data_IF_994872873186
#
_entry.id   IF_994872873186
#
_cell.length_a   1.000
_cell.length_b   1.000
_cell.length_c   1.000
_cell.angle_alpha   90.00
_cell.angle_beta   90.00
_cell.angle_gamma   90.00
#
_symmetry.space_group_name_H-M   'P 1'
#
loop_
_entity.id
_entity.type
_entity.pdbx_description
1 polymer ?
#
# COMPACT_ATOMS: atom_id res chain seq x y z
N UNK A 1 22.04 3.26 -6.31
CA UNK A 1 23.54 3.70 -5.92
C UNK A 1 22.94 3.17 -4.27
N UNK A 2 23.88 2.12 -3.77
CA UNK A 2 23.71 1.91 -2.03
C UNK A 2 24.32 3.17 -1.13
N UNK A 3 23.60 3.61 0.26
CA UNK A 3 24.15 4.12 0.70
C UNK A 3 25.44 4.34 0.82
N UNK A 4 26.79 3.18 0.57
CA UNK A 4 27.47 3.43 0.99
C UNK A 4 28.79 3.28 -0.23
N UNK A 5 28.09 3.79 -1.44
CA UNK A 5 28.96 4.10 -2.67
C UNK A 5 29.05 5.58 -2.61
N UNK A 6 30.59 5.70 -3.45
CA UNK A 6 31.17 6.97 -3.44
C UNK A 6 30.64 8.00 -4.32
N UNK A 7 29.98 9.14 -3.99
CA UNK A 7 29.15 9.89 -4.65
C UNK A 7 27.65 9.97 -3.99
N UNK A 8 27.31 9.02 -2.90
CA UNK A 8 26.39 9.44 -2.93
C UNK A 8 26.50 10.11 -1.56
N UNK A 9 25.30 11.38 -0.89
CA UNK A 9 25.37 12.16 -0.02
C UNK A 9 25.42 12.04 1.23
N UNK A 10 25.86 10.98 1.46
CA UNK A 10 26.14 10.22 2.77
C UNK A 10 27.54 9.91 2.92
N UNK A 11 28.45 10.24 1.40
CA UNK A 11 29.90 9.85 1.78
C UNK A 11 30.84 11.20 1.02
N UNK A 12 29.73 12.53 1.49
CA UNK A 12 30.30 13.53 0.59
C UNK A 12 31.59 13.80 1.24
N UNK A 13 32.78 14.07 0.81
CA UNK A 13 33.61 14.19 1.63
C UNK A 13 33.57 16.31 1.77
N UNK A 14 34.63 16.44 2.45
CA UNK A 14 34.41 18.11 3.30
C UNK A 14 34.11 18.98 1.93
N UNK A 15 35.14 18.97 0.82
CA UNK A 15 34.88 19.69 -0.07
C UNK A 15 33.69 19.88 -0.80
N UNK A 16 32.94 18.47 -1.07
CA UNK A 16 31.74 17.87 -1.99
C UNK A 16 30.76 18.21 -1.15
N UNK A 17 30.84 18.23 0.10
CA UNK A 17 29.73 19.46 1.32
C UNK A 17 30.14 20.66 1.07
N UNK A 18 31.24 21.27 1.03
CA UNK A 18 30.75 22.65 0.96
C UNK A 18 30.54 23.12 -0.46
N UNK A 19 30.68 22.25 -1.57
CA UNK A 19 30.96 23.13 -3.11
C UNK A 19 29.15 22.58 -2.96
N UNK A 20 28.34 21.92 -1.93
CA UNK A 20 26.62 21.81 -2.33
C UNK A 20 26.47 23.03 -1.21
N UNK A 21 26.50 23.53 -0.27
CA UNK A 21 26.17 24.26 0.71
C UNK A 21 26.49 25.67 -0.66
N UNK A 22 27.44 26.13 -0.96
CA UNK A 22 27.73 26.80 -1.67
C UNK A 22 26.58 26.94 -3.11
N UNK A 23 25.70 26.08 -3.69
CA UNK A 23 25.09 25.92 -4.27
C UNK A 23 23.92 26.38 -3.99
N UNK A 24 23.31 25.91 -2.80
CA UNK A 24 22.33 26.05 -2.15
C UNK A 24 22.31 27.65 -2.07
N UNK A 25 22.76 27.87 -1.25
CA UNK A 25 23.29 29.59 -1.17
C UNK A 25 23.03 30.48 -2.35
N UNK A 26 23.73 29.69 -3.47
CA UNK A 26 23.32 30.17 -5.26
C UNK A 26 22.39 30.68 -5.48
N UNK A 27 21.32 29.13 -5.59
CA UNK A 27 20.00 28.90 -5.97
C UNK A 27 19.11 30.13 -5.26
N UNK A 28 19.06 29.69 -3.86
CA UNK A 28 18.50 30.55 -2.88
C UNK A 28 18.27 32.59 -3.06
N UNK A 29 19.52 32.51 -3.54
CA UNK A 29 19.82 34.02 -3.77
C UNK A 29 19.71 34.30 -5.48
N UNK A 30 19.34 33.41 -6.22
CA UNK A 30 19.23 33.47 -7.51
C UNK A 30 17.44 33.88 -7.45
N UNK A 31 16.89 32.74 -6.82
CA UNK A 31 15.44 32.92 -6.64
C UNK A 31 14.49 34.21 -5.64
N UNK A 32 15.79 34.50 -4.93
CA UNK A 32 15.51 35.94 -4.39
C UNK A 32 15.53 37.16 -5.07
N UNK A 33 16.50 36.91 -6.05
CA UNK A 33 16.68 38.04 -6.75
C UNK A 33 15.64 38.31 -8.17
N UNK A 34 14.82 36.50 -8.42
CA UNK A 34 14.23 36.44 -9.41
C UNK A 34 12.82 37.17 -9.33
N UNK A 35 12.56 36.67 -8.17
CA UNK A 35 11.38 36.94 -6.96
C UNK A 35 11.07 37.88 -6.50
N UNK A 36 12.26 39.24 -6.49
CA UNK A 36 12.22 40.04 -5.54
C UNK A 36 11.76 40.17 -3.93
N UNK A 37 12.10 38.92 -3.73
CA UNK A 37 11.55 38.63 -2.36
C UNK A 37 12.98 38.13 -1.74
N UNK A 38 13.14 38.81 -0.17
CA UNK A 38 14.15 38.55 0.99
C UNK A 38 14.63 37.03 1.22
N UNK A 39 15.93 36.91 1.01
CA UNK A 39 16.07 35.32 1.15
C UNK A 39 15.75 34.46 2.55
N UNK A 40 15.24 35.72 3.61
CA UNK A 40 14.92 35.26 4.74
C UNK A 40 13.10 34.23 4.44
N UNK A 41 12.42 35.57 3.84
CA UNK A 41 11.08 35.02 3.11
C UNK A 41 10.66 33.89 2.26
N UNK A 42 11.92 33.50 1.76
CA UNK A 42 11.94 32.73 0.42
C UNK A 42 11.10 31.41 0.77
N UNK A 43 11.74 31.01 1.69
CA UNK A 43 11.29 29.27 2.29
C UNK A 43 9.76 29.27 2.74
N UNK A 44 8.81 30.48 3.14
CA UNK A 44 7.90 30.36 3.53
C UNK A 44 6.78 31.55 2.61
N UNK A 45 7.72 31.27 1.59
CA UNK A 45 6.92 32.22 0.43
C UNK A 45 6.24 30.91 -0.76
N UNK A 46 5.21 31.34 -1.59
CA UNK A 46 5.23 30.21 -2.76
C UNK A 46 6.14 29.44 -3.62
N UNK A 47 7.24 30.59 -3.87
CA UNK A 47 8.23 29.90 -4.62
C UNK A 47 9.07 29.19 -3.23
N UNK A 48 9.02 28.81 -1.61
CA UNK A 48 9.73 27.60 -1.13
C UNK A 48 8.64 26.87 -1.50
N UNK A 49 7.28 26.97 -1.13
CA UNK A 49 6.65 25.95 -1.24
C UNK A 49 6.41 24.98 -3.12
N UNK A 50 6.65 25.53 -4.19
CA UNK A 50 6.72 25.03 -5.57
C UNK A 50 8.27 24.31 -5.14
N UNK A 51 9.38 24.74 -4.84
CA UNK A 51 10.43 24.53 -4.88
C UNK A 51 10.61 23.06 -3.89
N UNK A 52 9.82 23.09 -2.51
CA UNK A 52 9.63 21.66 -2.05
C UNK A 52 8.82 21.04 -2.45
N UNK A 53 7.76 20.77 -3.72
CA UNK A 53 6.77 20.51 -4.00
C UNK A 53 7.48 19.88 -5.65
N UNK A 54 8.47 20.46 -6.25
CA UNK A 54 9.42 20.39 -7.22
C UNK A 54 10.51 19.17 -6.54
N UNK A 55 11.13 18.89 -5.36
CA UNK A 55 11.85 18.44 -4.48
C UNK A 55 11.05 16.96 -4.30
N UNK A 56 9.85 17.32 -3.58
CA UNK A 56 8.88 16.25 -3.43
C UNK A 56 8.63 15.85 -4.25
N UNK A 57 8.14 15.80 -5.71
CA UNK A 57 7.95 15.11 -6.59
C UNK A 57 9.10 13.81 -7.23
N UNK A 58 9.69 14.26 -7.09
CA UNK A 58 11.22 13.55 -7.75
C UNK A 58 11.26 11.80 -6.14
N UNK A 59 10.48 12.22 -5.51
CA UNK A 59 10.32 11.35 -4.18
C UNK A 59 10.32 11.91 -3.34
N UNK A 60 9.70 11.99 -1.91
CA UNK A 60 9.71 12.96 -0.38
C UNK A 60 10.21 11.83 0.34
N UNK A 61 9.98 10.80 0.61
CA UNK A 61 11.22 9.90 1.33
C UNK A 61 13.18 10.10 0.66
N UNK A 62 13.11 10.44 -0.52
CA UNK A 62 14.29 10.63 -0.86
C UNK A 62 14.83 12.27 -0.33
N UNK A 63 14.53 12.89 0.22
CA UNK A 63 14.80 14.18 0.05
C UNK A 63 14.93 14.31 1.59
N UNK A 64 13.76 14.20 2.10
CA UNK A 64 12.98 14.15 4.04
C UNK A 64 14.35 13.29 4.60
N UNK A 65 14.16 12.38 3.91
CA UNK A 65 15.09 10.59 4.77
C UNK A 65 16.56 11.05 4.33
N UNK A 66 17.04 12.12 3.11
CA UNK A 66 17.73 12.28 2.89
C UNK A 66 18.58 13.05 3.88
N UNK A 67 17.93 14.07 4.53
CA UNK A 67 18.27 15.09 5.41
C UNK A 67 18.23 14.84 6.87
N UNK A 68 18.03 14.17 7.19
CA UNK A 68 17.69 13.27 8.45
C UNK A 68 18.45 11.98 8.34
N UNK A 69 19.52 11.80 8.98
CA UNK A 69 20.13 10.37 9.63
C UNK A 69 18.83 9.63 9.74
N UNK A 70 19.25 8.21 9.72
CA UNK A 70 18.18 7.48 10.58
C UNK A 70 18.58 7.67 12.35
N UNK A 71 19.44 7.97 12.44
CA UNK A 71 19.94 8.33 13.97
C UNK A 71 19.13 9.41 14.84
N UNK A 72 18.79 10.29 13.67
CA UNK A 72 18.25 11.97 13.82
C UNK A 72 16.54 11.53 13.77
N UNK A 73 16.35 10.28 13.04
CA UNK A 73 14.76 10.45 13.02
C UNK A 73 14.37 10.33 14.43
N UNK A 74 14.95 9.79 15.28
CA UNK A 74 14.88 9.61 17.05
C UNK A 74 14.52 11.03 17.94
N UNK A 75 14.77 12.21 16.77
CA UNK A 75 14.60 13.47 17.53
C UNK A 75 13.15 14.00 17.34
N UNK A 76 12.28 13.40 16.41
CA UNK A 76 11.32 13.37 16.15
C UNK A 76 10.22 12.88 16.04
N UNK A 77 10.76 11.52 15.80
CA UNK A 77 9.67 10.34 16.37
C UNK A 77 10.21 9.38 17.28
N UNK A 78 8.90 8.39 17.86
CA UNK A 78 9.56 8.00 19.31
C UNK A 78 10.00 6.78 18.41
N UNK A 79 10.76 6.33 18.72
CA UNK A 79 12.33 5.10 18.53
C UNK A 79 11.24 3.65 18.82
N UNK A 80 10.15 3.71 19.43
CA UNK A 80 9.35 2.50 19.62
C UNK A 80 8.41 2.37 18.53
N UNK A 81 8.09 3.37 17.30
CA UNK A 81 7.73 3.05 16.19
C UNK A 81 8.62 2.46 15.01
N UNK A 82 9.61 2.76 15.20
CA UNK A 82 10.59 2.37 14.00
C UNK A 82 11.56 0.77 14.09
N UNK A 83 12.10 0.30 12.87
CA UNK A 83 12.37 -0.74 12.99
C UNK A 83 14.08 -0.50 13.50
N UNK A 84 14.73 -1.45 14.24
CA UNK A 84 16.06 -1.77 14.07
C UNK A 84 17.22 -1.12 13.26
N UNK A 85 16.83 -0.93 12.19
CA UNK A 85 17.80 -0.89 10.48
C UNK A 85 17.36 0.91 10.67
N UNK A 86 16.32 1.61 11.31
CA UNK A 86 16.32 2.95 11.33
C UNK A 86 16.75 3.52 12.70
N UNK A 87 17.34 3.05 13.33
CA UNK A 87 17.88 2.98 14.53
C UNK A 87 16.14 3.58 15.68
N UNK A 88 15.34 2.36 15.68
CA UNK A 88 14.38 1.94 16.48
C UNK A 88 14.68 0.73 17.28
N UNK A 89 13.52 0.81 18.14
CA UNK A 89 13.10 -0.70 19.01
C UNK A 89 12.68 -1.72 18.14
N UNK A 90 11.25 -1.38 17.43
CA UNK A 90 10.97 -2.46 16.59
C UNK A 90 11.65 -3.51 15.86
N UNK A 91 11.23 -4.64 15.89
CA UNK A 91 11.76 -5.45 14.28
C UNK A 91 11.59 -5.45 13.82
N UNK A 92 13.37 -5.60 12.82
CA UNK A 92 12.96 -5.52 11.83
C UNK A 92 12.18 -6.41 11.06
N UNK A 93 11.43 -6.24 9.50
CA UNK A 93 10.46 -7.04 8.74
C UNK A 93 11.19 -8.26 8.78
N UNK A 94 10.76 -9.64 9.00
CA UNK A 94 11.00 -10.85 9.19
C UNK A 94 9.92 -11.48 7.67
N UNK A 95 10.47 -11.69 6.81
CA UNK A 95 9.63 -13.04 5.59
C UNK A 95 9.49 -13.76 6.13
N UNK A 96 8.28 -14.77 6.83
CA UNK A 96 7.67 -15.95 6.41
C UNK A 96 7.67 -16.83 5.22
N UNK A 97 8.56 -17.59 4.87
CA UNK A 97 7.75 -18.27 3.34
C UNK A 97 6.77 -19.02 3.75
N UNK A 98 5.97 -19.52 2.43
CA UNK A 98 4.84 -20.31 2.52
C UNK A 98 5.19 -22.00 3.39
N UNK A 99 3.89 -22.19 3.77
CA UNK A 99 4.60 -23.72 4.37
C UNK A 99 4.46 -24.97 3.46
N UNK A 100 4.38 -25.97 3.72
CA UNK A 100 4.07 -27.25 2.85
C UNK A 100 2.57 -27.34 2.36
N UNK A 101 2.00 -26.86 3.39
CA UNK A 101 0.65 -26.95 3.30
C UNK A 101 0.06 -25.83 2.96
N UNK A 102 0.35 -24.78 2.94
CA UNK A 102 -0.30 -23.52 2.10
C UNK A 102 0.38 -23.90 0.88
N UNK A 103 0.98 -24.54 0.57
CA UNK A 103 1.36 -24.70 -1.38
C UNK A 103 0.67 -25.83 -1.82
N UNK A 104 0.22 -26.99 -0.84
CA UNK A 104 -0.60 -28.02 -0.80
C UNK A 104 -2.12 -27.45 -1.28
N UNK A 105 -2.31 -26.38 -0.38
CA UNK A 105 -3.39 -25.91 -0.42
C UNK A 105 -3.78 -24.86 -1.57
N UNK A 106 -2.75 -24.39 -1.74
CA UNK A 106 -2.67 -23.41 -3.01
C UNK A 106 -2.73 -23.97 -4.57
N UNK A 107 -2.18 -25.21 -4.44
CA UNK A 107 -1.96 -25.95 -5.68
C UNK A 107 -3.17 -26.44 -5.87
N UNK A 108 -4.53 -27.01 -4.54
CA UNK A 108 -5.82 -27.76 -4.83
C UNK A 108 -6.59 -26.67 -5.42
N UNK A 109 -7.19 -25.36 -4.42
CA UNK A 109 -7.78 -24.16 -5.28
C UNK A 109 -7.21 -23.78 -6.43
N UNK A 110 -6.01 -23.75 -7.39
CA UNK A 110 -5.48 -23.51 -8.45
C UNK A 110 -6.11 -24.41 -9.42
N UNK A 111 -6.45 -25.96 -9.29
CA UNK A 111 -6.78 -27.21 -9.69
C UNK A 111 -8.10 -27.02 -9.82
N UNK A 112 -8.67 -26.25 -9.12
CA UNK A 112 -10.39 -26.18 -9.22
C UNK A 112 -10.99 -25.54 -9.75
N UNK A 113 -10.82 -25.64 -11.63
CA UNK A 113 -11.08 -24.54 -12.31
C UNK A 113 -12.78 -24.00 -12.31
N UNK A 114 -12.90 -25.24 -11.70
CA UNK A 114 -15.37 -25.55 -12.22
C UNK A 114 -15.38 -24.06 -11.14
N UNK A 115 -15.07 -24.55 -9.40
CA UNK A 115 -15.19 -23.43 -8.92
C UNK A 115 -14.67 -21.99 -8.81
N UNK A 116 -13.91 -21.83 -9.43
CA UNK A 116 -13.47 -20.62 -9.58
C UNK A 116 -14.01 -20.04 -10.83
N UNK A 117 -14.67 -20.54 -11.49
CA UNK A 117 -15.58 -20.05 -12.91
C UNK A 117 -16.90 -20.06 -12.35
N UNK A 118 -17.55 -20.64 -11.46
CA UNK A 118 -18.75 -20.51 -10.67
C UNK A 118 -18.66 -19.65 -9.43
N UNK A 119 -17.53 -19.12 -8.81
CA UNK A 119 -17.33 -18.17 -7.62
C UNK A 119 -16.99 -16.62 -8.73
N UNK A 120 -16.60 -16.82 -9.93
CA UNK A 120 -16.76 -15.47 -10.85
C UNK A 120 -17.69 -15.30 -11.12
N UNK A 121 -18.28 -15.93 -11.96
CA UNK A 121 -20.36 -15.81 -12.37
C UNK A 121 -21.13 -15.17 -11.30
N UNK A 122 -20.76 -15.77 -9.58
CA UNK A 122 -21.42 -15.17 -8.96
C UNK A 122 -21.33 -14.10 -7.97
N UNK A 123 -19.83 -13.34 -8.70
CA UNK A 123 -19.54 -12.36 -8.47
C UNK A 123 -19.99 -11.59 -9.19
N UNK A 124 -20.10 -11.85 -10.53
CA UNK A 124 -20.21 -11.01 -11.84
C UNK A 124 -21.86 -10.79 -11.39
N UNK A 125 -22.98 -11.82 -11.28
CA UNK A 125 -24.55 -11.22 -11.17
C UNK A 125 -24.17 -10.75 -10.05
N UNK A 126 -23.90 -10.59 -8.97
CA UNK A 126 -24.08 -9.67 -7.60
C UNK A 126 -23.74 -8.36 -7.93
N UNK A 127 -23.00 -8.57 -9.13
CA UNK A 127 -21.69 -6.87 -8.90
C UNK A 127 -22.67 -6.09 -10.44
N UNK A 128 -23.86 -6.98 -11.14
CA UNK A 128 -24.48 -5.97 -11.68
C UNK A 128 -25.68 -6.00 -11.01
N UNK A 129 -26.18 -7.03 -10.43
CA UNK A 129 -27.35 -6.58 -9.44
C UNK A 129 -27.50 -5.32 -8.49
N UNK A 130 -26.23 -4.79 -7.87
CA UNK A 130 -25.83 -3.98 -6.75
C UNK A 130 -25.67 -2.80 -8.09
N UNK A 131 -25.20 -2.76 -9.66
CA UNK A 131 -25.30 -1.69 -10.27
C UNK A 131 -26.98 -1.29 -10.54
N UNK A 132 -27.18 -2.14 -10.80
CA UNK A 132 -28.93 -1.79 -11.35
C UNK A 132 -29.80 -1.18 -10.30
N UNK A 133 -29.35 -1.69 -9.16
CA UNK A 133 -30.31 -0.83 -8.16
C UNK A 133 -29.52 0.14 -7.12
N UNK A 134 -28.64 0.37 -7.74
CA UNK A 134 -27.72 1.89 -7.45
C UNK A 134 -28.04 2.73 -8.65
N UNK A 135 -28.31 2.50 -9.93
CA UNK A 135 -28.39 2.99 -11.05
C UNK A 135 -29.96 3.89 -10.64
N UNK A 136 -31.30 2.59 -10.59
CA UNK A 136 -32.43 3.20 -9.99
C UNK A 136 -32.64 4.03 -9.24
N UNK A 137 -31.56 3.89 -7.22
CA UNK A 137 -31.44 4.80 -6.61
C UNK A 137 -30.96 6.17 -7.59
N UNK A 138 -29.75 6.58 -7.91
CA UNK A 138 -29.08 7.46 -8.32
C UNK A 138 -29.89 7.82 -9.25
N UNK A 139 -30.76 7.87 -10.09
CA UNK A 139 -32.08 8.12 -10.60
C UNK A 139 -33.28 8.85 -10.22
N UNK A 140 -33.35 8.70 -8.68
CA UNK A 140 -34.34 9.29 -7.67
C UNK A 140 -35.54 8.35 -8.14
N UNK A 141 -35.63 7.28 -7.80
CA UNK A 141 -36.44 6.10 -7.82
C UNK A 141 -37.52 6.43 -6.40
N UNK A 142 -38.24 6.54 -6.34
CA UNK A 142 -38.91 7.06 -5.02
C UNK A 142 -39.78 5.59 -3.79
N UNK A 143 -39.20 4.42 -4.78
CA UNK A 143 -39.51 3.28 -4.10
C UNK A 143 -38.56 3.22 -2.60
N UNK A 144 -39.85 3.15 -1.71
CA UNK A 144 -39.12 2.82 -0.05
C UNK A 144 -38.75 2.17 0.31
N UNK A 145 -38.43 0.72 -0.79
CA UNK A 145 -37.77 -0.56 -0.20
C UNK A 145 -36.62 -0.51 -0.87
N UNK A 146 -35.94 0.71 -1.80
CA UNK A 146 -34.98 0.63 -2.80
C UNK A 146 -33.47 0.91 -2.21
N UNK A 147 -33.51 1.95 -0.66
CA UNK A 147 -32.65 1.64 -0.26
C UNK A 147 -32.17 0.22 0.64
N UNK A 148 -33.17 -0.31 1.54
CA UNK A 148 -32.89 -1.86 1.59
C UNK A 148 -32.27 -2.77 0.59
N UNK A 149 -32.79 -2.51 -0.56
CA UNK A 149 -32.60 -3.25 -1.82
C UNK A 149 -31.06 -3.45 -1.89
N UNK A 150 -31.08 -1.96 -1.64
CA UNK A 150 -29.06 -1.78 -2.21
C UNK A 150 -28.34 -1.67 -1.14
N UNK A 151 -28.63 -1.69 0.32
CA UNK A 151 -27.84 -2.38 1.61
C UNK A 151 -27.89 -3.76 0.88
N UNK A 152 -29.00 -4.76 0.61
CA UNK A 152 -29.01 -5.76 0.69
C UNK A 152 -28.23 -6.63 -0.33
N UNK A 153 -27.99 -5.69 -1.50
CA UNK A 153 -27.28 -6.23 -2.88
C UNK A 153 -26.04 -5.43 -2.61
N UNK A 154 -25.33 -4.63 -1.98
CA UNK A 154 -24.30 -4.25 -1.47
C UNK A 154 -23.54 -5.79 -0.60
N UNK A 155 -24.36 -6.34 0.58
CA UNK A 155 -23.86 -7.26 1.22
C UNK A 155 -23.89 -8.12 0.20
N UNK A 156 -24.67 -9.35 -0.80
CA UNK A 156 -24.25 -9.50 -1.41
C UNK A 156 -23.43 -9.71 -1.97
N UNK A 157 -22.39 -8.84 -3.16
CA UNK A 157 -21.46 -8.40 -3.89
C UNK A 157 -20.41 -9.04 -2.72
N UNK A 158 -20.40 -7.97 -1.51
CA UNK A 158 -19.38 -8.21 -0.52
C UNK A 158 -19.16 -9.92 -0.79
N UNK A 159 -20.33 -10.40 -0.05
CA UNK A 159 -20.43 -12.08 -0.12
C UNK A 159 -19.76 -12.77 -1.17
N UNK A 160 -20.23 -12.48 -2.29
CA UNK A 160 -19.75 -13.29 -3.28
C UNK A 160 -18.19 -13.19 -3.86
N UNK A 161 -17.82 -11.77 -3.55
CA UNK A 161 -15.81 -11.50 -3.53
C UNK A 161 -15.39 -12.53 -2.43
N UNK A 162 -16.02 -11.99 -1.39
CA UNK A 162 -15.26 -13.27 -0.21
C UNK A 162 -14.95 -14.61 -0.45
N UNK A 163 -15.84 -15.07 -1.33
CA UNK A 163 -15.56 -16.43 -1.72
C UNK A 163 -14.85 -16.84 -3.17
N UNK A 164 -14.79 -15.46 -3.87
CA UNK A 164 -13.56 -15.16 -4.96
C UNK A 164 -11.99 -15.21 -4.66
N UNK A 165 -11.94 -14.95 -3.61
CA UNK A 165 -10.65 -14.45 -3.05
C UNK A 165 -10.07 -15.38 -3.04
N UNK A 166 -9.58 -16.81 -2.75
CA UNK A 166 -9.01 -17.79 -2.63
C UNK A 166 -9.00 -18.23 -4.17
N UNK A 167 -9.50 -18.03 -5.10
CA UNK A 167 -8.71 -18.23 -6.36
C UNK A 167 -8.21 -16.98 -7.06
N UNK A 168 -8.74 -15.87 -6.92
CA UNK A 168 -7.82 -14.77 -7.45
C UNK A 168 -6.27 -14.30 -6.50
N UNK A 169 -6.33 -14.41 -5.17
CA UNK A 169 -5.37 -14.22 -3.97
C UNK A 169 -4.50 -15.20 -3.57
N UNK A 170 -3.26 -15.21 -2.80
CA UNK A 170 -2.82 -16.35 -2.19
C UNK A 170 -2.63 -15.64 -0.37
N UNK A 171 -2.44 -16.32 0.46
CA UNK A 171 -2.26 -16.14 1.79
C UNK A 171 -0.23 -15.47 1.75
N UNK A 172 -1.12 -14.32 2.24
CA UNK A 172 0.39 -13.61 2.12
C UNK A 172 0.92 -13.21 3.76
N UNK A 173 2.26 -12.93 3.56
CA UNK A 173 2.82 -12.70 5.17
C UNK A 173 2.09 -12.50 6.47
N UNK A 174 0.82 -11.49 6.53
CA UNK A 174 0.13 -11.17 7.53
C UNK A 174 -0.71 -12.34 7.98
N UNK A 175 -1.48 -13.30 7.04
CA UNK A 175 -1.98 -14.50 7.03
C UNK A 175 -1.48 -15.55 7.79
N UNK A 176 0.27 -15.51 7.38
CA UNK A 176 1.23 -16.69 8.21
C UNK A 176 1.45 -16.48 9.82
N UNK A 177 2.21 -14.90 9.34
CA UNK A 177 2.02 -14.30 10.96
C UNK A 177 0.98 -14.27 11.98
N UNK A 178 -0.55 -14.52 11.75
CA UNK A 178 -1.71 -14.33 11.91
C UNK A 178 -1.98 -12.83 12.07
N UNK A 179 -1.63 -11.85 12.12
CA UNK A 179 -2.07 -10.74 11.95
C UNK A 179 -3.63 -10.89 11.25
N UNK A 180 -4.10 -11.19 10.24
CA UNK A 180 -4.89 -11.34 9.12
C UNK A 180 -5.17 -12.88 9.66
N UNK A 181 -6.64 -12.95 10.10
CA UNK A 181 -7.44 -14.58 10.01
C UNK A 181 -8.23 -14.63 8.99
N UNK A 182 -7.95 -15.06 8.05
CA UNK A 182 -9.04 -14.96 6.69
C UNK A 182 -9.10 -16.91 6.94
N UNK A 183 -10.61 -17.16 7.38
CA UNK A 183 -10.75 -18.72 7.21
C UNK A 183 -11.22 -19.11 5.72
N UNK A 184 -11.49 -18.11 4.79
CA UNK A 184 -12.13 -18.32 4.15
C UNK A 184 -11.85 -18.97 3.15
N UNK A 185 -10.00 -19.08 2.73
CA UNK A 185 -8.90 -20.02 2.20
C UNK A 185 -8.76 -21.27 2.46
N UNK A 186 -9.26 -21.47 4.13
CA UNK A 186 -9.39 -22.79 5.03
C UNK A 186 -10.57 -23.72 4.13
N UNK A 187 -11.79 -22.23 4.40
CA UNK A 187 -13.08 -23.42 4.25
C UNK A 187 -13.08 -24.01 2.82
N UNK A 188 -12.76 -23.24 1.82
CA UNK A 188 -12.50 -23.20 -0.16
C UNK A 188 -11.78 -24.55 -0.25
N UNK A 189 -10.44 -24.62 0.51
CA UNK A 189 -9.90 -25.59 0.17
C UNK A 189 -10.31 -27.33 1.06
N UNK A 190 -10.82 -26.98 2.62
CA UNK A 190 -11.87 -28.13 2.53
C UNK A 190 -13.15 -28.78 1.89
N UNK A 191 -13.82 -27.80 1.46
CA UNK A 191 -14.79 -27.75 0.25
C UNK A 191 -14.06 -28.45 -0.91
N UNK A 192 -12.95 -28.34 -1.09
CA UNK A 192 -12.28 -29.23 -2.55
C UNK A 192 -12.20 -30.37 -2.31
N UNK A 193 -11.22 -30.21 -0.95
CA UNK A 193 -10.84 -31.52 -0.23
C UNK A 193 -12.15 -32.73 0.15
N UNK A 194 -13.42 -32.41 0.23
CA UNK A 194 -14.13 -33.07 0.45
C UNK A 194 -15.14 -33.29 -0.62
N UNK A 195 -15.29 -32.62 -1.88
CA UNK A 195 -15.55 -32.63 -3.07
C UNK A 195 -15.18 -34.19 -3.79
N UNK A 196 -13.71 -34.12 -3.77
CA UNK A 196 -13.16 -35.18 -4.33
C UNK A 196 -13.38 -36.67 -3.54
N UNK A 197 -13.29 -36.29 -2.33
CA UNK A 197 -13.45 -37.14 -1.46
C UNK A 197 -15.05 -38.09 -1.49
N UNK A 198 -15.54 -37.70 -2.16
CA UNK A 198 -17.24 -37.88 -2.42
C UNK A 198 -17.40 -38.29 -3.96
N UNK A 199 -16.15 -37.87 -4.85
CA UNK A 199 -16.46 -38.49 -6.01
C UNK A 199 -15.31 -40.00 -6.19
N UNK A 200 -14.60 -40.41 -5.33
CA UNK A 200 -13.85 -41.77 -5.37
C UNK A 200 -15.02 -42.81 -4.96
#
# INVERSE_FOLDING_TARGET
>A
MAANDHGHVNNLDEIQMETLKCYWIALINAISTQSSLPVDQIISSVYGDEFFHAIGYENPDVFTLRWLRAFELAQYIDPSVFPKRLNGTQPDFEYIPPTADDEAMIAAIRADVQGKANAQTAHQEAAQHYLNVTMRWARGDTDSNLLAERTMAAKQLRNAFEKLIPYISTRTHYHRNGAIKEQIFQDTYDQICASIANNI
#
